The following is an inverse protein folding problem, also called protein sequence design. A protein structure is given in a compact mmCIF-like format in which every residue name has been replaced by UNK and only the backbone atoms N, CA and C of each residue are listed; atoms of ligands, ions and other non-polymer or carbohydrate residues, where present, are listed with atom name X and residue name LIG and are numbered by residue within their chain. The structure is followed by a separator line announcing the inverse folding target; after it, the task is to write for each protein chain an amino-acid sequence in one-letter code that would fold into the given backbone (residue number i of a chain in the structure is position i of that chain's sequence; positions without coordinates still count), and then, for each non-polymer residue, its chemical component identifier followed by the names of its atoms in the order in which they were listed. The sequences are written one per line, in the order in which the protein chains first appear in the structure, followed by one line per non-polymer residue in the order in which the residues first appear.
data_IF_931064142869
#
_entry.id   IF_931064142869
#
_cell.length_a   1.000
_cell.length_b   1.000
_cell.length_c   1.000
_cell.angle_alpha   90.00
_cell.angle_beta   90.00
_cell.angle_gamma   90.00
#
_symmetry.space_group_name_H-M   'P 1'
#
loop_
_entity.id
_entity.type
_entity.pdbx_description
1 polymer ?
#
# COMPACT_ATOMS: atom_id res chain seq x y z
N UNK A 1 -47.99 1.12 -37.03
CA UNK A 1 -48.65 2.46 -36.17
C UNK A 1 -47.85 2.47 -35.03
N UNK A 2 -47.54 4.06 -34.49
CA UNK A 2 -47.36 5.09 -34.76
C UNK A 2 -46.42 6.20 -34.20
N UNK A 3 -45.37 7.01 -34.62
CA UNK A 3 -45.08 7.62 -34.69
C UNK A 3 -45.30 9.00 -33.58
N UNK A 4 -44.20 9.53 -33.04
CA UNK A 4 -44.66 11.19 -32.16
C UNK A 4 -43.32 11.46 -31.64
N UNK A 5 -42.00 11.58 -32.43
CA UNK A 5 -41.78 12.85 -32.55
C UNK A 5 -42.42 14.13 -31.94
N UNK A 6 -41.98 15.45 -31.35
CA UNK A 6 -41.93 16.32 -31.08
C UNK A 6 -40.81 17.54 -30.45
N UNK A 7 -39.61 17.60 -30.91
CA UNK A 7 -39.11 19.09 -31.84
C UNK A 7 -38.71 19.70 -30.50
N UNK A 8 -37.66 20.51 -31.27
CA UNK A 8 -36.72 21.57 -30.91
C UNK A 8 -37.12 23.11 -30.27
N UNK A 9 -37.15 23.54 -29.29
CA UNK A 9 -36.11 25.42 -29.59
C UNK A 9 -34.95 25.14 -28.54
N UNK A 10 -34.17 26.09 -28.46
CA UNK A 10 -33.88 26.86 -29.60
C UNK A 10 -33.90 28.56 -28.57
N UNK A 11 -32.18 28.79 -28.57
CA UNK A 11 -32.03 30.15 -27.31
C UNK A 11 -31.03 30.04 -27.32
N UNK A 12 -30.31 31.20 -27.68
CA UNK A 12 -28.92 31.50 -27.26
C UNK A 12 -29.12 32.55 -25.92
N UNK A 13 -27.36 32.67 -25.67
CA UNK A 13 -26.53 33.59 -24.80
C UNK A 13 -26.43 33.72 -23.54
N UNK A 14 -25.50 33.75 -22.42
CA UNK A 14 -24.20 34.31 -22.89
C UNK A 14 -23.84 35.35 -21.84
N UNK A 15 -22.63 34.96 -21.34
CA UNK A 15 -22.68 35.66 -20.08
C UNK A 15 -22.26 35.30 -18.62
N UNK A 16 -21.35 36.24 -18.25
CA UNK A 16 -20.25 35.59 -16.91
C UNK A 16 -20.97 35.77 -15.33
N UNK A 17 -21.13 35.11 -14.23
CA UNK A 17 -21.51 35.70 -13.38
C UNK A 17 -21.08 35.02 -12.18
N UNK A 18 -19.85 34.93 -11.56
CA UNK A 18 -19.49 34.86 -10.36
C UNK A 18 -20.03 34.71 -8.91
N UNK A 19 -20.27 33.86 -8.12
CA UNK A 19 -20.35 33.23 -7.19
C UNK A 19 -20.12 31.82 -7.00
N UNK A 20 -19.69 31.70 -5.68
CA UNK A 20 -19.55 32.51 -4.47
C UNK A 20 -20.25 31.39 -3.58
N UNK A 21 -19.71 30.20 -2.73
CA UNK A 21 -20.26 29.13 -2.33
C UNK A 21 -19.38 28.62 -1.03
N UNK A 22 -18.99 29.29 -0.05
CA UNK A 22 -17.86 29.02 0.88
C UNK A 22 -18.64 27.86 2.05
N UNK A 23 -18.06 26.85 2.14
CA UNK A 23 -18.35 26.58 3.24
C UNK A 23 -17.47 25.99 4.43
N UNK A 24 -17.39 26.64 5.34
CA UNK A 24 -16.73 27.02 6.43
C UNK A 24 -15.93 26.13 7.36
N UNK A 25 -14.60 26.44 7.10
CA UNK A 25 -14.12 25.44 8.05
C UNK A 25 -13.09 26.38 8.88
N UNK A 26 -13.40 26.21 10.42
CA UNK A 26 -13.00 27.33 11.48
C UNK A 26 -11.42 26.57 11.79
N UNK A 27 -10.35 27.02 11.29
CA UNK A 27 -9.25 27.09 12.29
C UNK A 27 -8.01 28.07 11.30
N UNK A 28 -8.40 29.26 11.59
CA UNK A 28 -7.34 30.34 11.38
C UNK A 28 -7.42 31.22 12.77
N UNK A 29 -6.89 31.60 13.68
CA UNK A 29 -5.21 32.32 13.25
C UNK A 29 -4.39 32.25 14.79
N UNK A 30 -3.32 32.26 15.09
CA UNK A 30 -2.62 33.00 16.11
C UNK A 30 -1.09 32.69 15.80
N UNK A 31 -0.37 32.80 15.10
CA UNK A 31 0.52 34.09 15.24
C UNK A 31 1.85 33.75 16.27
N UNK A 32 3.15 33.32 16.36
CA UNK A 32 3.77 34.39 15.43
C UNK A 32 4.68 34.98 16.25
N UNK A 33 6.17 34.70 16.62
CA UNK A 33 6.93 35.94 17.24
C UNK A 33 8.21 34.82 17.63
N UNK A 34 9.63 35.11 17.45
CA UNK A 34 10.28 34.27 18.09
C UNK A 34 11.13 35.24 19.77
N UNK A 35 11.85 34.42 20.11
CA UNK A 35 12.61 34.97 21.21
C UNK A 35 13.46 34.23 22.10
N UNK A 36 14.44 34.68 21.92
CA UNK A 36 15.50 33.62 23.42
C UNK A 36 14.94 34.24 24.91
N UNK A 37 15.15 33.48 25.72
CA UNK A 37 14.68 33.02 26.94
C UNK A 37 15.20 32.09 27.73
N UNK A 38 16.11 32.50 28.59
CA UNK A 38 16.22 31.25 30.01
C UNK A 38 15.76 31.42 31.05
N UNK A 39 15.31 30.30 31.68
CA UNK A 39 15.28 30.18 32.84
C UNK A 39 13.61 30.07 33.75
N UNK A 40 13.41 28.99 34.53
CA UNK A 40 12.23 28.95 35.02
C UNK A 40 11.37 27.77 35.50
N UNK A 41 11.90 27.54 36.63
CA UNK A 41 11.98 26.48 37.45
C UNK A 41 10.01 26.26 37.62
N UNK A 42 9.19 25.42 37.44
CA UNK A 42 7.81 24.99 38.12
C UNK A 42 7.40 23.33 38.08
N UNK A 43 8.10 23.02 39.83
CA UNK A 43 7.19 22.03 40.01
C UNK A 43 6.24 21.09 39.53
N UNK A 44 6.93 19.74 39.24
CA UNK A 44 5.78 18.13 38.84
C UNK A 44 6.41 17.58 40.38
N UNK A 45 5.75 17.43 40.99
CA UNK A 45 5.60 16.35 42.11
C UNK A 45 5.35 15.12 42.43
N UNK A 46 6.66 14.46 42.76
CA UNK A 46 6.65 13.32 42.21
C UNK A 46 5.71 11.89 42.47
N UNK A 47 5.40 10.81 41.95
CA UNK A 47 4.69 9.57 41.51
C UNK A 47 5.36 8.83 42.94
N UNK A 48 5.09 8.53 44.10
CA UNK A 48 4.87 7.76 45.33
C UNK A 48 4.10 6.44 45.16
N UNK A 49 4.97 5.27 44.97
CA UNK A 49 4.71 4.21 45.25
C UNK A 49 4.27 3.23 46.74
N UNK A 50 3.47 2.74 46.90
CA UNK A 50 2.85 1.98 47.75
C UNK A 50 1.65 1.80 48.73
N UNK A 51 0.27 1.75 48.36
CA UNK A 51 -0.09 1.71 49.70
C UNK A 51 -1.34 1.13 49.11
N UNK A 52 -1.41 -0.49 49.76
CA UNK A 52 -3.17 -1.52 49.66
C UNK A 52 -3.34 -1.25 50.84
N UNK A 53 -4.66 -0.83 50.68
CA UNK A 53 -5.92 -1.92 52.10
C UNK A 53 -6.35 -3.28 51.66
N UNK A 54 -6.53 -4.16 52.18
CA UNK A 54 -7.07 -5.24 52.22
C UNK A 54 -9.10 -5.42 52.57
N UNK A 55 -9.49 -5.81 52.05
CA UNK A 55 -10.93 -6.64 52.50
C UNK A 55 -12.34 -5.88 52.26
N UNK A 56 -12.57 -6.88 51.26
CA UNK A 56 -13.82 -7.26 51.21
C UNK A 56 -14.26 -7.92 50.08
N UNK A 57 -14.77 -9.23 49.77
CA UNK A 57 -15.82 -9.14 49.04
C UNK A 57 -15.55 -9.36 47.27
N UNK A 58 -14.73 -10.18 46.85
CA UNK A 58 -14.46 -10.36 45.48
C UNK A 58 -14.76 -12.15 45.80
N UNK A 59 -15.88 -12.59 45.97
CA UNK A 59 -16.00 -13.81 45.23
C UNK A 59 -18.01 -14.17 45.06
N UNK A 60 -18.27 -14.32 44.04
CA UNK A 60 -19.53 -15.22 42.97
C UNK A 60 -19.77 -14.06 41.73
N UNK A 61 -18.86 -14.10 40.88
CA UNK A 61 -19.55 -14.17 39.34
C UNK A 61 -20.02 -15.52 39.41
N UNK A 62 -20.83 -15.62 39.75
CA UNK A 62 -22.00 -16.79 39.28
C UNK A 62 -21.31 -17.32 37.27
N UNK A 63 -20.54 -19.29 37.24
CA UNK A 63 -19.95 -18.89 36.22
C UNK A 63 -21.33 -18.52 34.94
N UNK A 64 -21.27 -17.56 34.52
CA UNK A 64 -21.91 -17.19 33.21
C UNK A 64 -21.47 -18.79 32.29
N UNK A 65 -22.44 -19.89 32.43
CA UNK A 65 -22.45 -21.12 31.98
C UNK A 65 -23.39 -20.46 30.03
N UNK A 66 -21.67 -20.57 29.58
CA UNK A 66 -22.03 -20.17 28.01
C UNK A 66 -23.20 -21.41 27.63
N UNK A 67 -24.59 -21.04 27.64
CA UNK A 67 -25.24 -22.15 26.90
C UNK A 67 -25.14 -22.65 25.65
N UNK A 68 -24.80 -23.97 25.67
CA UNK A 68 -23.95 -24.86 24.80
C UNK A 68 -25.59 -24.81 23.46
N UNK A 69 -25.46 -24.09 22.20
CA UNK A 69 -26.50 -24.04 21.41
C UNK A 69 -26.32 -25.23 20.46
N UNK A 70 -27.93 -25.45 20.97
CA UNK A 70 -28.29 -26.96 19.91
C UNK A 70 -28.35 -26.44 18.30
N UNK A 71 -28.41 -27.32 17.18
CA UNK A 71 -28.80 -26.97 16.26
C UNK A 71 -30.60 -27.28 16.05
N UNK A 72 -30.99 -27.88 16.92
CA UNK A 72 -32.33 -27.27 17.09
C UNK A 72 -32.64 -26.01 17.35
N UNK A 73 -32.06 -25.57 18.20
CA UNK A 73 -32.79 -24.39 18.48
C UNK A 73 -32.31 -22.83 17.42
N UNK A 74 -30.96 -23.14 16.64
CA UNK A 74 -31.23 -22.39 15.34
C UNK A 74 -32.08 -22.96 14.02
N UNK A 75 -33.08 -24.03 14.25
CA UNK A 75 -34.05 -24.37 13.33
C UNK A 75 -32.99 -25.29 11.87
N UNK A 76 -32.00 -25.89 12.72
CA UNK A 76 -31.48 -26.79 11.62
C UNK A 76 -32.02 -28.45 11.97
N UNK A 77 -32.83 -29.24 11.39
CA UNK A 77 -33.70 -30.07 12.29
C UNK A 77 -33.82 -31.13 11.20
N UNK A 78 -33.29 -31.02 9.40
CA UNK A 78 -34.25 -32.24 8.89
C UNK A 78 -33.05 -32.22 8.24
N UNK A 79 -32.81 -33.60 7.45
CA UNK A 79 -31.81 -34.37 6.64
C UNK A 79 -32.40 -34.51 5.25
N UNK A 80 -31.82 -34.81 4.48
CA UNK A 80 -31.81 -34.69 3.06
C UNK A 80 -32.17 -36.15 2.55
N UNK A 81 -31.18 -37.17 3.56
CA UNK A 81 -31.20 -38.43 3.69
C UNK A 81 -31.93 -39.07 4.39
N UNK A 82 -32.26 -40.52 4.59
CA UNK A 82 -33.64 -41.18 5.33
C UNK A 82 -32.62 -42.24 5.96
N UNK A 83 -31.18 -42.71 5.99
CA UNK A 83 -30.15 -42.91 6.17
C UNK A 83 -29.87 -43.09 7.95
N UNK A 84 -30.08 -43.91 8.53
CA UNK A 84 -28.95 -43.86 9.88
C UNK A 84 -27.82 -43.07 10.27
N UNK A 85 -27.38 -41.95 11.01
CA UNK A 85 -25.95 -41.31 11.09
C UNK A 85 -25.20 -42.01 11.93
N UNK A 86 -24.13 -41.69 11.62
CA UNK A 86 -23.09 -42.76 12.34
C UNK A 86 -22.27 -41.36 12.73
N UNK A 87 -20.94 -41.64 14.14
CA UNK A 87 -20.70 -40.36 14.63
C UNK A 87 -19.09 -40.58 14.43
N UNK A 88 -18.62 -39.13 14.05
CA UNK A 88 -17.43 -38.82 13.55
C UNK A 88 -16.73 -37.64 14.15
N UNK A 89 -15.27 -37.61 14.00
CA UNK A 89 -14.84 -36.26 14.83
C UNK A 89 -14.03 -36.11 13.76
N UNK A 90 -15.04 -34.46 13.79
CA UNK A 90 -14.83 -33.46 12.42
C UNK A 90 -13.60 -32.08 13.04
N UNK A 91 -12.53 -31.72 12.33
CA UNK A 91 -11.38 -30.96 12.58
C UNK A 91 -10.75 -31.72 14.10
N UNK A 92 -10.34 -32.79 13.93
CA UNK A 92 -9.56 -32.96 15.35
C UNK A 92 -8.10 -32.53 15.27
N UNK A 93 -7.46 -32.10 14.28
CA UNK A 93 -6.47 -31.11 13.99
C UNK A 93 -6.82 -29.66 12.71
N UNK A 94 -6.30 -29.11 13.06
CA UNK A 94 -6.32 -28.19 12.01
C UNK A 94 -5.86 -28.58 10.41
N UNK A 95 -4.83 -28.89 10.25
CA UNK A 95 -4.90 -29.90 9.41
C UNK A 95 -5.68 -31.21 8.65
N UNK A 96 -6.55 -31.87 9.02
CA UNK A 96 -7.52 -32.41 8.78
C UNK A 96 -8.79 -31.91 7.92
N UNK A 97 -8.85 -30.41 8.18
CA UNK A 97 -9.55 -29.57 7.22
C UNK A 97 -8.99 -29.00 6.17
N UNK A 98 -8.65 -28.85 4.93
CA UNK A 98 -8.19 -28.12 3.73
C UNK A 98 -9.08 -27.14 3.45
N UNK A 99 -9.04 -26.08 3.04
CA UNK A 99 -10.12 -25.00 1.99
C UNK A 99 -9.04 -24.50 1.16
N UNK A 100 -9.05 -24.54 -0.32
CA UNK A 100 -8.97 -24.10 -1.10
C UNK A 100 -10.04 -22.82 -1.96
N UNK A 101 -9.46 -21.52 -2.25
CA UNK A 101 -10.53 -21.00 -2.96
C UNK A 101 -10.63 -20.96 -4.47
N UNK A 102 -12.01 -21.42 -5.22
CA UNK A 102 -12.32 -21.38 -6.41
C UNK A 102 -12.36 -19.93 -6.68
N UNK A 103 -11.33 -19.37 -7.94
CA UNK A 103 -11.88 -17.83 -8.49
C UNK A 103 -12.93 -17.98 -9.46
N UNK A 104 -13.28 -16.91 -9.91
CA UNK A 104 -14.01 -16.51 -10.75
C UNK A 104 -14.00 -17.29 -12.21
N UNK A 105 -12.90 -17.62 -12.45
CA UNK A 105 -12.89 -18.29 -13.79
C UNK A 105 -12.86 -19.92 -13.23
N UNK A 106 -13.15 -20.33 -12.22
CA UNK A 106 -13.09 -21.61 -12.12
C UNK A 106 -11.43 -22.29 -11.32
N UNK A 107 -10.71 -21.90 -11.89
CA UNK A 107 -9.29 -22.19 -11.28
C UNK A 107 -9.19 -22.66 -9.61
N UNK A 108 -8.90 -23.66 -8.86
CA UNK A 108 -8.46 -23.76 -8.08
C UNK A 108 -6.91 -22.78 -6.92
N UNK A 109 -6.98 -22.09 -6.01
CA UNK A 109 -6.20 -21.34 -5.28
C UNK A 109 -5.31 -22.62 -5.22
N UNK A 110 -4.27 -22.85 -5.30
CA UNK A 110 -3.41 -23.85 -4.72
C UNK A 110 -1.51 -23.29 -5.06
N UNK A 111 -1.20 -22.92 -3.94
CA UNK A 111 -0.05 -22.47 -3.99
C UNK A 111 1.27 -23.69 -3.71
N UNK A 112 1.65 -23.53 -5.36
CA UNK A 112 2.75 -23.96 -5.88
C UNK A 112 4.07 -23.79 -6.07
N UNK A 113 3.89 -21.40 -5.74
CA UNK A 113 5.61 -21.57 -6.04
C UNK A 113 5.50 -20.46 -4.82
N UNK A 114 6.66 -20.12 -4.09
CA UNK A 114 7.33 -19.26 -3.38
C UNK A 114 8.02 -18.42 -3.83
N UNK A 115 8.44 -18.52 -5.60
CA UNK A 115 9.49 -17.15 -6.33
C UNK A 115 9.19 -16.14 -6.36
N UNK A 116 9.81 -15.44 -5.99
CA UNK A 116 9.46 -13.98 -6.47
C UNK A 116 9.66 -13.77 -7.90
N UNK A 117 8.88 -12.48 -8.71
CA UNK A 117 8.93 -12.33 -9.91
C UNK A 117 10.09 -11.96 -10.07
N UNK A 118 10.37 -11.81 -10.95
CA UNK A 118 11.71 -10.79 -11.58
C UNK A 118 11.33 -9.49 -11.62
N UNK A 119 12.27 -8.46 -11.30
CA UNK A 119 11.68 -7.18 -10.89
C UNK A 119 12.22 -6.65 -12.06
N UNK A 120 11.28 -5.47 -12.73
CA UNK A 120 11.39 -5.26 -14.44
C UNK A 120 12.58 -4.47 -14.13
N UNK A 121 13.64 -4.41 -14.80
CA UNK A 121 14.66 -3.57 -15.07
C UNK A 121 13.88 -1.77 -15.65
N UNK A 122 15.04 -0.87 -15.29
CA UNK A 122 14.85 0.12 -16.09
C UNK A 122 15.53 0.10 -17.32
N UNK A 123 14.84 0.47 -18.51
CA UNK A 123 15.74 0.18 -19.88
C UNK A 123 16.59 1.21 -19.64
N UNK A 124 17.94 1.20 -19.20
CA UNK A 124 18.85 2.52 -19.31
C UNK A 124 19.37 3.16 -20.44
N UNK A 125 19.21 2.36 -21.50
CA UNK A 125 19.96 2.42 -22.80
C UNK A 125 19.69 3.31 -23.81
N UNK A 126 18.08 3.41 -23.46
CA UNK A 126 17.19 4.64 -24.64
C UNK A 126 17.51 6.21 -24.06
N UNK A 127 17.44 5.95 -22.57
CA UNK A 127 17.46 7.43 -21.65
C UNK A 127 18.78 8.31 -21.82
N UNK A 128 19.98 7.58 -22.37
CA UNK A 128 20.96 8.40 -22.72
C UNK A 128 21.02 9.67 -23.78
N UNK A 129 20.29 8.56 -24.86
CA UNK A 129 20.29 9.46 -26.58
C UNK A 129 19.05 10.34 -25.67
N UNK A 130 18.31 9.99 -25.30
CA UNK A 130 17.06 11.13 -25.12
C UNK A 130 17.61 12.25 -24.14
N UNK A 131 18.37 12.19 -23.24
CA UNK A 131 18.78 12.92 -22.00
C UNK A 131 20.07 14.09 -23.01
N UNK A 132 20.64 13.18 -23.81
CA UNK A 132 21.84 14.04 -24.48
C UNK A 132 20.80 14.96 -25.85
N UNK A 133 19.70 14.69 -25.80
CA UNK A 133 18.65 15.52 -27.07
C UNK A 133 18.62 16.71 -26.44
N UNK A 134 18.18 16.51 -25.00
CA UNK A 134 17.55 17.67 -24.43
C UNK A 134 18.45 18.63 -23.55
N UNK A 135 19.77 18.16 -23.40
CA UNK A 135 20.60 19.04 -22.48
C UNK A 135 21.78 19.07 -23.24
N UNK A 136 21.91 18.40 -24.47
CA UNK A 136 23.22 18.67 -24.67
C UNK A 136 24.50 17.65 -24.75
N UNK A 137 25.86 17.18 -25.56
CA UNK A 137 26.41 16.51 -24.74
C UNK A 137 27.51 17.09 -23.59
N UNK A 138 27.94 18.73 -23.92
CA UNK A 138 29.03 18.79 -22.74
C UNK A 138 28.17 19.24 -21.31
N UNK A 139 26.98 19.16 -21.71
CA UNK A 139 26.38 19.40 -19.77
C UNK A 139 26.62 17.97 -19.79
N UNK A 140 26.00 17.21 -20.56
CA UNK A 140 25.72 15.13 -19.88
C UNK A 140 27.30 14.93 -19.12
N UNK A 141 28.74 15.50 -20.04
CA UNK A 141 29.91 15.39 -19.52
C UNK A 141 30.01 15.95 -18.09
N UNK A 142 29.44 17.34 -18.13
CA UNK A 142 29.78 18.09 -17.17
C UNK A 142 28.92 17.55 -15.79
N UNK A 143 27.93 16.59 -15.99
CA UNK A 143 27.07 16.30 -14.83
C UNK A 143 27.89 14.99 -14.90
N UNK A 144 28.66 14.17 -15.59
CA UNK A 144 29.58 12.93 -15.27
C UNK A 144 30.78 13.48 -14.75
N UNK A 145 31.16 14.67 -14.87
CA UNK A 145 32.39 14.74 -14.05
C UNK A 145 32.01 15.18 -12.46
N UNK A 146 30.96 15.62 -12.88
CA UNK A 146 30.37 15.88 -10.94
C UNK A 146 30.16 14.76 -10.31
N UNK A 147 29.40 14.27 -10.97
CA UNK A 147 29.19 12.12 -10.13
C UNK A 147 30.67 11.24 -10.31
N UNK A 148 32.01 11.87 -10.85
CA UNK A 148 33.06 11.11 -10.52
C UNK A 148 33.74 11.53 -9.91
N UNK A 149 33.57 13.02 -9.36
CA UNK A 149 34.66 13.74 -8.63
C UNK A 149 34.81 12.55 -7.30
N UNK A 150 35.37 12.21 -6.76
CA UNK A 150 35.97 11.74 -5.52
C UNK A 150 35.78 12.51 -4.23
N UNK A 151 36.21 13.99 -4.14
CA UNK A 151 36.16 14.69 -3.48
C UNK A 151 34.79 15.41 -3.17
N UNK A 152 34.36 16.01 -2.32
CA UNK A 152 33.11 16.91 -2.16
C UNK A 152 33.26 18.28 -3.52
N UNK A 153 32.68 18.04 -4.17
CA UNK A 153 32.70 18.95 -5.16
C UNK A 153 31.39 19.97 -5.04
N UNK A 154 32.06 21.45 -4.97
CA UNK A 154 30.72 22.34 -4.82
C UNK A 154 29.78 22.71 -5.74
N UNK A 155 30.81 22.05 -7.35
CA UNK A 155 30.40 22.15 -8.45
C UNK A 155 28.49 21.89 -8.66
N UNK A 156 27.91 22.96 -9.16
CA UNK A 156 26.83 22.50 -9.65
C UNK A 156 26.40 23.35 -10.87
N UNK A 157 26.02 21.96 -11.55
CA UNK A 157 25.87 22.23 -12.89
C UNK A 157 24.49 22.36 -13.17
N UNK A 158 24.16 23.95 -13.83
CA UNK A 158 22.93 24.32 -13.81
C UNK A 158 22.45 24.56 -15.35
N UNK A 159 21.50 23.98 -15.64
CA UNK A 159 21.01 23.95 -17.16
C UNK A 159 19.51 25.05 -17.26
N UNK A 160 19.30 25.35 -18.04
CA UNK A 160 18.48 26.68 -18.27
C UNK A 160 17.38 26.07 -18.97
N UNK A 161 16.55 25.84 -18.24
CA UNK A 161 15.13 25.09 -18.81
C UNK A 161 13.57 26.07 -18.58
N UNK A 162 14.49 27.47 -18.96
CA UNK A 162 12.85 28.48 -18.75
C UNK A 162 11.96 28.10 -19.83
N UNK A 163 12.08 27.59 -21.31
CA UNK A 163 11.53 27.58 -21.91
C UNK A 163 10.66 25.87 -22.25
N UNK A 164 11.47 24.97 -21.45
CA UNK A 164 11.10 23.63 -21.64
C UNK A 164 10.06 22.93 -20.79
N UNK A 165 9.06 22.52 -21.34
CA UNK A 165 7.82 21.51 -20.39
C UNK A 165 7.85 21.27 -19.27
N UNK A 166 7.11 20.84 -18.12
CA UNK A 166 7.22 20.31 -17.09
C UNK A 166 7.63 18.69 -17.35
N UNK A 167 7.31 18.93 -18.15
CA UNK A 167 7.21 16.85 -18.54
C UNK A 167 9.16 16.53 -19.68
N UNK A 168 9.78 17.97 -19.96
CA UNK A 168 10.69 17.50 -20.58
C UNK A 168 11.67 17.98 -19.65
N UNK A 169 11.63 18.80 -18.44
CA UNK A 169 12.15 18.81 -17.21
C UNK A 169 12.39 17.53 -16.33
N UNK A 170 10.87 16.80 -16.10
CA UNK A 170 10.96 15.83 -15.82
C UNK A 170 11.83 14.47 -16.14
N UNK A 171 12.16 14.05 -18.32
CA UNK A 171 12.74 13.67 -18.84
C UNK A 171 14.43 14.15 -18.20
N UNK A 172 14.52 14.99 -17.94
CA UNK A 172 16.30 15.54 -17.95
C UNK A 172 16.56 15.00 -16.14
N UNK A 173 15.45 15.11 -15.28
CA UNK A 173 15.94 14.51 -13.88
C UNK A 173 15.82 13.15 -14.00
N UNK A 174 14.72 12.22 -14.59
CA UNK A 174 14.61 10.67 -14.63
C UNK A 174 16.07 10.39 -15.70
N UNK A 175 16.93 10.88 -16.93
CA UNK A 175 17.86 10.50 -17.77
C UNK A 175 19.14 10.71 -16.48
N UNK A 176 19.37 11.49 -16.39
CA UNK A 176 20.14 11.37 -15.51
C UNK A 176 20.45 11.19 -14.05
N UNK A 177 19.26 10.78 -13.58
CA UNK A 177 19.20 9.80 -12.20
C UNK A 177 19.40 8.35 -12.36
N UNK A 178 18.80 7.75 -14.10
CA UNK A 178 18.69 6.53 -14.49
C UNK A 178 20.28 6.35 -14.86
N UNK A 179 20.83 7.25 -15.07
CA UNK A 179 22.57 7.06 -15.62
C UNK A 179 23.53 7.49 -14.53
N UNK A 180 23.22 7.91 -13.54
CA UNK A 180 24.02 8.60 -12.59
C UNK A 180 23.63 8.05 -11.30
N UNK A 181 22.69 7.36 -11.46
CA UNK A 181 22.04 6.81 -10.12
C UNK A 181 22.41 7.42 -8.79
N UNK A 182 23.00 7.55 -7.59
CA UNK A 182 22.89 7.51 -6.39
C UNK A 182 24.06 8.84 -5.84
N UNK A 183 24.48 8.90 -7.37
CA UNK A 183 25.86 9.56 -7.37
C UNK A 183 25.67 11.46 -7.57
N UNK A 184 24.24 11.51 -7.96
CA UNK A 184 23.84 13.52 -7.90
C UNK A 184 22.81 13.06 -7.54
N UNK A 185 22.42 14.89 -7.35
CA UNK A 185 20.95 14.78 -6.53
C UNK A 185 20.71 16.14 -7.64
N UNK A 186 19.04 15.86 -8.35
CA UNK A 186 18.95 16.88 -9.75
C UNK A 186 17.60 17.66 -8.60
N UNK A 187 17.62 19.13 -8.19
CA UNK A 187 16.74 19.87 -8.01
C UNK A 187 16.70 20.80 -8.97
N UNK A 188 15.03 21.35 -9.38
CA UNK A 188 14.86 22.25 -10.04
C UNK A 188 14.41 23.54 -9.14
N UNK A 189 15.21 24.76 -9.31
CA UNK A 189 15.04 26.23 -8.97
C UNK A 189 14.80 27.51 -9.89
N UNK A 190 13.75 27.94 -9.00
CA UNK A 190 13.89 29.37 -9.79
C UNK A 190 14.16 30.52 -9.62
N UNK A 191 14.64 31.28 -10.58
CA UNK A 191 16.04 32.47 -10.04
C UNK A 191 15.39 33.33 -10.71
N UNK A 192 15.18 34.27 -10.69
CA UNK A 192 15.00 36.14 -11.21
C UNK A 192 13.84 35.14 -12.52
N UNK A 193 12.35 34.65 -11.89
CA UNK A 193 11.95 34.23 -13.40
C UNK A 193 12.26 32.84 -14.51
N UNK A 194 13.60 32.99 -13.83
CA UNK A 194 13.98 31.93 -14.70
C UNK A 194 14.01 30.17 -14.22
N UNK A 195 14.20 29.39 -14.46
CA UNK A 195 13.74 27.88 -14.20
C UNK A 195 14.81 27.06 -14.42
N UNK A 196 15.69 26.74 -13.51
CA UNK A 196 17.21 25.82 -13.94
C UNK A 196 16.87 24.56 -13.45
N UNK A 197 17.32 23.81 -13.97
CA UNK A 197 17.48 22.00 -13.29
C UNK A 197 19.14 22.62 -12.66
N UNK A 198 19.54 21.87 -11.86
CA UNK A 198 20.37 22.30 -11.14
C UNK A 198 20.76 20.54 -10.83
N UNK A 199 22.39 20.01 -11.30
CA UNK A 199 22.73 19.19 -10.60
C UNK A 199 24.06 19.13 -9.74
N UNK A 200 23.38 18.32 -8.63
CA UNK A 200 24.83 18.44 -7.71
C UNK A 200 25.22 17.01 -7.24
N UNK A 201 26.43 16.98 -6.51
CA UNK A 201 27.19 15.71 -6.16
C UNK A 201 26.16 15.66 -4.83
N UNK A 202 26.06 13.94 -4.83
CA UNK A 202 25.28 13.36 -3.50
C UNK A 202 26.15 14.00 -2.24
N UNK A 203 24.67 14.56 -1.62
CA UNK A 203 24.83 14.83 -0.37
C UNK A 203 24.19 13.61 0.76
N UNK A 204 25.05 13.19 1.90
CA UNK A 204 24.48 12.42 2.54
C UNK A 204 23.26 12.91 3.60
N UNK A 205 23.58 14.38 3.97
CA UNK A 205 22.77 15.25 5.08
C UNK A 205 21.52 15.95 4.34
N UNK A 206 21.15 15.26 2.84
CA UNK A 206 20.19 16.15 2.12
C UNK A 206 18.90 14.99 2.40
N UNK A 207 17.59 15.13 2.35
CA UNK A 207 16.72 14.18 2.67
C UNK A 207 16.26 13.80 1.15
N UNK A 208 16.78 12.27 1.25
CA UNK A 208 16.40 11.89 -0.03
C UNK A 208 14.83 11.46 -0.26
N UNK A 209 14.34 11.98 -1.18
CA UNK A 209 13.21 11.11 -1.68
C UNK A 209 13.01 9.26 -2.35
N UNK A 210 12.67 8.65 -0.65
CA UNK A 210 12.89 7.53 -1.50
C UNK A 210 12.12 6.52 -1.65
N UNK A 211 10.73 7.79 -2.45
CA UNK A 211 9.79 6.77 -2.99
C UNK A 211 10.54 6.04 -4.37
N UNK A 212 9.90 4.49 -4.44
CA UNK A 212 10.26 3.48 -5.54
C UNK A 212 9.26 3.76 -6.58
N UNK A 213 9.79 4.20 -7.57
CA UNK A 213 9.14 4.23 -9.01
C UNK A 213 8.39 2.73 -8.86
N UNK A 214 7.09 2.63 -9.17
CA UNK A 214 6.42 1.53 -9.87
C UNK A 214 6.76 0.90 -11.02
N UNK A 215 7.46 0.38 -11.22
CA UNK A 215 7.66 -0.80 -12.59
C UNK A 215 6.95 -1.72 -12.73
N UNK A 216 6.37 -1.98 -12.35
CA UNK A 216 5.48 -3.59 -12.37
C UNK A 216 4.48 -2.92 -13.14
N UNK A 217 4.13 -4.31 -14.42
CA UNK A 217 3.35 -4.02 -15.41
C UNK A 217 1.71 -3.47 -15.02
N UNK A 218 1.34 -3.98 -13.99
CA UNK A 218 -0.02 -3.49 -13.47
C UNK A 218 -0.01 -3.21 -12.01
N UNK A 219 -1.10 -2.49 -11.76
CA UNK A 219 -1.18 -1.39 -10.08
C UNK A 219 -1.28 -2.32 -9.14
N UNK A 220 -2.35 -3.19 -9.64
CA UNK A 220 -2.47 -4.32 -8.28
C UNK A 220 -1.93 -5.54 -8.22
N UNK A 221 -0.89 -6.17 -6.91
CA UNK A 221 -0.02 -7.13 -6.98
C UNK A 221 -1.27 -7.97 -6.25
N UNK A 222 -1.35 -9.31 -7.27
CA UNK A 222 -2.00 -10.65 -6.82
C UNK A 222 -1.15 -11.60 -6.01
N UNK A 223 -1.63 -12.21 -5.08
CA UNK A 223 -0.51 -13.31 -4.89
C UNK A 223 -1.56 -13.96 -3.58
N UNK A 224 -1.20 -15.57 -3.51
CA UNK A 224 -1.96 -16.60 -3.00
C UNK A 224 -1.75 -16.60 -1.63
N UNK A 225 -2.34 -16.40 -0.67
CA UNK A 225 -1.94 -16.61 0.91
C UNK A 225 -2.33 -18.15 1.18
N UNK A 226 -1.17 -18.99 1.94
CA UNK A 226 -1.37 -19.89 2.38
C UNK A 226 -1.54 -19.75 4.06
N UNK A 227 -2.27 -19.62 5.12
CA UNK A 227 -2.48 -19.72 6.10
C UNK A 227 -2.84 -21.04 6.65
N UNK A 228 -1.73 -21.20 8.59
CA UNK A 228 -2.89 -21.99 8.70
C UNK A 228 -3.13 -22.04 10.35
N UNK A 229 -4.20 -22.23 10.55
CA UNK A 229 -4.98 -22.23 12.01
C UNK A 229 -5.25 -20.54 12.74
N UNK A 230 -5.28 -19.75 11.40
CA UNK A 230 -5.73 -18.28 11.67
C UNK A 230 -6.71 -17.93 11.03
N UNK A 231 -6.82 -16.58 11.42
CA UNK A 231 -8.27 -16.12 10.78
C UNK A 231 -8.08 -14.66 9.22
N UNK A 232 -8.40 -15.09 8.58
CA UNK A 232 -8.08 -14.62 7.41
C UNK A 232 -7.99 -12.73 7.31
N UNK A 233 -8.46 -12.37 8.42
CA UNK A 233 -8.44 -10.69 9.32
C UNK A 233 -7.31 -10.65 10.07
N UNK A 234 -7.18 -11.44 10.64
CA UNK A 234 -6.15 -11.89 11.64
C UNK A 234 -4.48 -11.92 10.63
N UNK A 235 -4.49 -12.14 9.88
CA UNK A 235 -3.58 -13.22 8.41
C UNK A 235 -3.01 -11.66 7.79
N UNK A 236 -3.83 -11.16 7.33
CA UNK A 236 -3.90 -9.64 6.59
C UNK A 236 -3.29 -8.51 7.23
N UNK A 237 -3.86 -8.40 8.92
CA UNK A 237 -3.59 -7.40 9.61
C UNK A 237 -2.27 -7.27 10.27
N UNK A 238 -1.95 -8.81 10.24
CA UNK A 238 -0.22 -9.09 11.01
C UNK A 238 0.96 -8.43 9.63
N UNK A 239 0.40 -9.02 7.99
CA UNK A 239 1.11 -8.83 7.08
C UNK A 239 1.12 -6.83 6.85
N UNK A 240 0.20 -6.35 6.85
CA UNK A 240 0.04 -4.75 6.97
C UNK A 240 0.70 -4.40 7.74
N UNK A 241 0.74 -4.74 9.63
CA UNK A 241 1.60 -4.11 10.44
C UNK A 241 3.22 -4.53 10.32
N UNK A 242 3.73 -5.87 9.28
CA UNK A 242 4.71 -6.03 9.24
C UNK A 242 5.27 -5.26 7.79
N UNK A 243 4.45 -5.12 7.04
CA UNK A 243 4.61 -4.05 5.44
C UNK A 243 4.60 -2.13 6.29
N UNK A 244 4.19 -1.71 7.33
CA UNK A 244 3.76 -0.39 8.03
C UNK A 244 2.77 0.20 6.89
N UNK A 245 1.58 -0.42 6.62
CA UNK A 245 0.53 0.48 5.41
C UNK A 245 -0.85 0.02 6.43
N UNK A 246 -2.55 0.47 5.37
CA UNK A 246 -3.57 0.83 6.34
C UNK A 246 -3.71 -0.95 6.41
N UNK A 247 -4.56 -1.19 7.16
CA UNK A 247 -5.16 -2.47 7.49
C UNK A 247 -6.02 -2.90 6.24
N UNK A 248 -6.73 -1.43 5.82
CA UNK A 248 -7.42 -1.62 4.66
C UNK A 248 -6.56 -1.98 2.78
N UNK A 249 -5.34 -2.33 3.32
CA UNK A 249 -4.40 -2.14 1.93
C UNK A 249 -4.82 -3.77 1.51
N UNK A 250 -4.69 -4.72 1.99
CA UNK A 250 -5.13 -5.52 1.36
C UNK A 250 -6.90 -6.18 0.96
N UNK A 251 -7.64 -6.53 -0.26
CA UNK A 251 -8.35 -7.25 -0.52
C UNK A 251 -8.73 -8.59 -0.78
N UNK A 252 -9.57 -9.54 -0.81
CA UNK A 252 -9.56 -10.87 -0.69
C UNK A 252 -10.80 -10.84 -0.95
N UNK A 253 -11.33 -12.21 -1.99
CA UNK A 253 -12.89 -12.70 -2.21
C UNK A 253 -13.65 -13.08 -0.91
N UNK A 254 -13.27 -13.45 -0.10
CA UNK A 254 -13.80 -14.03 1.50
C UNK A 254 -12.84 -14.52 2.41
N UNK A 255 -13.33 -14.76 3.46
CA UNK A 255 -12.80 -15.30 4.78
C UNK A 255 -12.57 -16.94 4.93
N UNK A 256 -11.54 -17.18 4.89
CA UNK A 256 -11.84 -18.78 5.46
C UNK A 256 -11.21 -19.26 6.77
N UNK A 257 -12.23 -20.59 7.10
CA UNK A 257 -11.53 -20.75 8.26
C UNK A 257 -10.76 -20.40 9.11
N UNK A 258 -10.60 -20.66 10.12
CA UNK A 258 -9.45 -20.28 11.13
C UNK A 258 -8.83 -21.77 11.48
N UNK A 259 -9.30 -22.77 11.92
CA UNK A 259 -9.33 -24.18 11.98
C UNK A 259 -9.06 -24.59 10.99
N UNK A 260 -8.11 -24.61 10.43
CA UNK A 260 -8.19 -25.12 9.11
C UNK A 260 -6.64 -24.69 8.12
N UNK A 261 -5.95 -25.47 7.33
CA UNK A 261 -5.07 -25.04 6.35
C UNK A 261 -5.53 -24.50 5.83
N UNK A 262 -6.06 -23.14 4.82
CA UNK A 262 -6.05 -22.45 3.52
C UNK A 262 -5.44 -21.72 2.77
N UNK A 263 -5.91 -21.86 1.83
CA UNK A 263 -5.46 -21.09 0.54
C UNK A 263 -6.40 -20.09 -0.18
N UNK A 264 -5.93 -18.74 -0.24
CA UNK A 264 -7.10 -18.14 -1.28
C UNK A 264 -5.97 -16.76 -1.83
N UNK A 265 -6.71 -16.33 -2.94
CA UNK A 265 -6.67 -14.74 -3.41
C UNK A 265 -6.26 -13.66 -2.37
N UNK A 266 -5.50 -13.09 -2.39
CA UNK A 266 -5.07 -11.83 -1.68
C UNK A 266 -4.34 -10.48 -3.24
N UNK A 267 -5.01 -9.51 -3.08
CA UNK A 267 -4.72 -8.52 -4.05
C UNK A 267 -3.85 -6.86 -3.17
N UNK A 268 -3.17 -5.88 -3.12
CA UNK A 268 -2.70 -5.02 -2.65
C UNK A 268 -2.03 -4.03 -3.86
N UNK A 269 -2.69 -3.16 -3.72
CA UNK A 269 -2.40 -1.61 -4.42
C UNK A 269 -0.81 -1.55 -4.47
N UNK A 270 -0.13 -1.02 -5.53
CA UNK A 270 1.20 -0.91 -5.62
C UNK A 270 2.24 -1.45 -4.60
N UNK A 271 1.95 -3.17 -3.82
CA UNK A 271 2.62 -3.61 -2.91
C UNK A 271 3.78 -4.72 -3.77
N UNK A 272 5.05 -3.79 -3.28
CA UNK A 272 6.03 -4.83 -3.80
C UNK A 272 6.63 -6.40 -3.27
N UNK A 273 6.32 -7.02 -4.12
CA UNK A 273 6.80 -8.69 -4.67
C UNK A 273 7.74 -9.27 -2.74
N UNK A 274 8.51 -8.29 -3.52
CA UNK A 274 9.79 -8.59 -2.35
C UNK A 274 9.64 -7.90 -0.56
N UNK A 275 8.34 -7.12 -0.66
CA UNK A 275 8.75 -5.99 0.77
C UNK A 275 7.42 -7.05 1.27
N UNK A 276 6.59 -7.94 0.37
CA UNK A 276 5.16 -8.49 0.78
C UNK A 276 5.99 -10.12 1.16
N UNK A 277 6.61 -10.56 0.20
CA UNK A 277 7.27 -12.19 0.93
C UNK A 277 8.09 -11.66 1.94
N UNK A 278 9.19 -10.66 2.26
CA UNK A 278 10.27 -10.53 3.26
C UNK A 278 8.74 -9.99 5.04
N UNK A 279 7.61 -9.56 4.61
CA UNK A 279 7.03 -8.90 5.57
C UNK A 279 6.12 -10.49 5.77
N UNK A 280 5.92 -11.26 5.21
CA UNK A 280 5.13 -13.17 5.04
C UNK A 280 6.15 -13.96 5.99
N UNK A 281 7.20 -13.86 5.73
CA UNK A 281 9.16 -14.82 6.24
C UNK A 281 8.33 -14.47 7.39
N UNK A 282 8.53 -13.45 8.24
CA UNK A 282 8.79 -13.52 9.66
C UNK A 282 7.48 -13.98 10.36
N UNK A 283 6.69 -14.75 9.67
CA UNK A 283 5.14 -15.05 10.44
C UNK A 283 4.99 -16.16 9.70
N UNK A 284 4.71 -16.95 11.26
CA UNK A 284 5.89 -18.99 10.86
C UNK A 284 4.38 -19.68 10.13
N UNK A 285 2.77 -18.90 10.62
CA UNK A 285 1.74 -19.64 10.18
C UNK A 285 1.23 -19.43 8.66
N UNK A 286 2.26 -18.36 8.01
CA UNK A 286 2.22 -17.80 6.78
C UNK A 286 2.42 -18.00 5.89
N UNK A 287 2.06 -18.53 4.19
CA UNK A 287 3.20 -18.66 3.20
C UNK A 287 2.59 -17.94 2.02
N UNK A 288 3.15 -17.57 1.52
CA UNK A 288 2.53 -16.23 0.34
C UNK A 288 3.35 -16.67 -1.04
N UNK A 289 2.88 -16.52 -2.29
CA UNK A 289 3.34 -16.85 -3.27
C UNK A 289 2.31 -16.88 -4.52
N UNK A 290 3.21 -17.19 -5.62
CA UNK A 290 2.38 -17.73 -7.01
C UNK A 290 1.81 -15.88 -7.27
N UNK A 291 2.77 -15.06 -7.00
CA UNK A 291 2.48 -13.27 -7.58
C UNK A 291 2.32 -13.69 -8.87
N UNK A 292 1.23 -12.52 -9.44
CA UNK A 292 0.88 -12.01 -10.00
C UNK A 292 0.41 -10.74 -10.50
N UNK A 293 0.35 -9.97 -11.59
CA UNK A 293 -0.04 -8.14 -11.63
C UNK A 293 -1.34 -8.48 -12.41
N UNK A 294 -2.40 -7.55 -12.00
CA UNK A 294 -4.10 -7.67 -12.94
C UNK A 294 -4.48 -5.84 -12.16
N UNK A 295 -4.45 -5.66 -13.25
CA UNK A 295 -5.02 -3.98 -13.41
C UNK A 295 -6.54 -3.71 -12.46
N UNK A 296 -6.75 -4.65 -11.59
CA UNK A 296 -7.99 -4.47 -10.74
C UNK A 296 -7.54 -5.29 -9.35
N UNK A 297 -8.11 -4.49 -8.84
CA UNK A 297 -8.27 -4.89 -6.85
C UNK A 297 -8.98 -6.25 -6.80
N UNK A 298 -9.06 -7.71 -6.21
CA UNK A 298 -10.37 -8.53 -5.81
C UNK A 298 -11.21 -7.85 -4.74
N UNK A 299 -12.39 -8.30 -5.05
CA UNK A 299 -13.27 -7.72 -4.37
C UNK A 299 -13.99 -8.92 -3.47
N UNK A 300 -14.86 -8.49 -2.59
CA UNK A 300 -16.04 -9.57 -1.58
C UNK A 300 -16.27 -9.89 -2.73
N UNK A 301 -16.81 -11.42 -2.67
CA UNK A 301 -18.00 -12.11 -4.01
C UNK A 301 -17.29 -12.43 -4.72
N UNK A 302 -15.99 -12.54 -4.92
CA UNK A 302 -15.05 -12.63 -6.59
C UNK A 302 -14.82 -13.88 -6.43
N UNK A 303 -15.33 -14.95 -5.68
CA UNK A 303 -15.13 -16.62 -6.28
C UNK A 303 -16.32 -17.04 -6.29
N UNK A 304 -15.98 -18.59 -7.02
CA UNK A 304 -17.46 -19.32 -7.53
C UNK A 304 -17.21 -19.88 -6.17
N UNK A 305 -16.39 -20.86 -5.31
CA UNK A 305 -16.47 -21.32 -4.02
C UNK A 305 -15.59 -21.86 -3.50
N UNK A 306 -15.46 -23.04 -2.52
CA UNK A 306 -14.63 -23.61 -2.17
C UNK A 306 -14.15 -25.14 -2.33
N UNK A 307 -12.97 -25.33 -2.65
CA UNK A 307 -13.11 -27.23 -2.42
C UNK A 307 -12.39 -27.14 -1.33
N UNK A 308 -13.21 -28.63 -0.73
CA UNK A 308 -12.94 -28.50 0.94
C UNK A 308 -12.23 -30.24 0.86
#
# INVERSE_FOLDING_TARGET
MGRNNFQHRGGRGGGGGRGGGHRNNPFKNRGGGGGRGRGGSLNRPPFNRNKQPGGKDRNRRDGAVLSELKEEQVFVTEYVTLGEGFRGILKSRFSDFHVNEIDSEGNEAVLTELKLPEQPKEDTSNSEQELVALITQETLDQIRKVAESKDKCSDVVEIDVTEMSKEDRGKIHNGAKGLFGSAIIGSTVTKDDRKFVTFTQFDKKKVRDRREKWLWPEEFTHFMLYKENIDTIQATTMLTENLRCSPSAFAYAGTKDRRAKTTQWVSIRHGDPVRIASAAAKLRNIKIGNFCFKPAQLKLGQLRGNRF
#
